data_IF_700532825801
#
_entry.id   IF_700532825801
#
_cell.length_a   1.000
_cell.length_b   1.000
_cell.length_c   1.000
_cell.angle_alpha   90.00
_cell.angle_beta   90.00
_cell.angle_gamma   90.00
#
_symmetry.space_group_name_H-M   'P 1'
#
loop_
_entity.id
_entity.type
_entity.pdbx_description
1 polymer ?
#
# COMPACT_ATOMS: atom_id res chain seq x y z
N UNK A 1 4.15 -16.73 3.51
CA UNK A 1 4.79 -17.81 2.08
C UNK A 1 6.18 -17.89 3.25
N UNK A 2 6.30 -19.37 2.97
CA UNK A 2 7.11 -20.06 3.54
C UNK A 2 8.42 -20.24 3.08
N UNK A 3 9.43 -19.40 3.22
CA UNK A 3 10.69 -19.10 2.80
C UNK A 3 11.65 -19.91 4.38
N UNK A 4 12.98 -20.49 4.05
CA UNK A 4 13.35 -20.94 4.77
C UNK A 4 14.15 -20.27 5.63
N UNK A 5 14.34 -20.32 6.68
CA UNK A 5 14.73 -19.15 7.68
C UNK A 5 14.02 -18.68 9.30
N UNK A 6 13.25 -18.82 9.14
CA UNK A 6 12.11 -19.05 10.46
C UNK A 6 12.39 -19.55 11.31
N UNK A 7 12.81 -19.30 12.37
CA UNK A 7 13.11 -20.11 13.48
C UNK A 7 12.21 -20.03 14.84
N UNK A 8 12.36 -20.23 15.94
CA UNK A 8 11.35 -20.67 17.07
C UNK A 8 12.44 -19.19 17.96
N UNK A 9 13.60 -18.64 17.70
CA UNK A 9 14.12 -17.68 18.54
C UNK A 9 13.63 -16.70 17.65
N UNK A 10 13.38 -16.55 16.26
CA UNK A 10 13.13 -15.40 15.40
C UNK A 10 11.62 -14.92 15.66
N UNK A 11 10.67 -16.13 16.15
CA UNK A 11 9.63 -16.29 16.77
C UNK A 11 9.20 -15.17 17.61
N UNK A 12 10.02 -15.80 18.71
CA UNK A 12 9.88 -15.46 19.75
C UNK A 12 10.21 -13.73 19.90
N UNK A 13 11.40 -12.98 19.21
CA UNK A 13 11.79 -11.96 18.68
C UNK A 13 10.96 -10.79 18.32
N UNK A 14 10.46 -11.66 17.20
CA UNK A 14 9.24 -10.66 16.75
C UNK A 14 7.48 -10.49 17.45
N UNK A 15 7.58 -11.50 18.20
CA UNK A 15 6.30 -11.41 19.36
C UNK A 15 6.60 -10.12 20.66
N UNK A 16 7.97 -10.33 21.06
CA UNK A 16 8.32 -9.34 21.89
C UNK A 16 8.51 -7.86 21.41
N UNK A 17 8.75 -7.74 20.00
CA UNK A 17 9.13 -6.60 19.40
C UNK A 17 7.46 -5.85 19.09
N UNK A 18 6.61 -6.74 18.92
CA UNK A 18 5.38 -6.04 18.26
C UNK A 18 4.51 -5.87 19.18
N UNK A 19 4.90 -6.90 20.32
CA UNK A 19 3.81 -6.07 22.10
C UNK A 19 4.63 -4.87 22.53
N UNK A 20 6.10 -4.70 22.17
CA UNK A 20 7.01 -3.18 22.48
C UNK A 20 5.98 -2.51 21.62
N UNK A 21 5.97 -2.42 20.49
CA UNK A 21 5.46 -1.71 19.41
C UNK A 21 3.75 -1.29 19.93
N UNK A 22 3.26 -2.45 20.32
CA UNK A 22 1.75 -2.06 20.68
C UNK A 22 1.52 -1.23 21.88
N UNK A 23 2.49 -1.21 23.16
CA UNK A 23 2.42 -0.80 24.41
C UNK A 23 3.17 0.32 24.39
N UNK A 24 4.48 0.59 23.47
CA UNK A 24 4.67 1.80 23.94
C UNK A 24 4.27 2.93 22.67
N UNK A 25 4.18 2.46 21.06
CA UNK A 25 3.88 3.82 20.12
C UNK A 25 3.03 3.74 19.82
N UNK A 26 2.41 5.22 19.34
CA UNK A 26 1.29 5.04 18.80
C UNK A 26 1.43 4.65 17.15
N UNK A 27 -0.15 4.45 17.05
CA UNK A 27 -0.15 3.94 15.26
C UNK A 27 0.46 5.15 14.05
N UNK A 28 1.03 6.20 14.68
CA UNK A 28 1.49 7.35 13.53
C UNK A 28 2.91 7.28 14.53
N UNK A 29 3.49 7.98 13.26
CA UNK A 29 4.89 8.24 13.71
C UNK A 29 5.16 9.65 14.15
N UNK A 30 6.28 10.30 14.54
CA UNK A 30 6.43 11.95 14.88
C UNK A 30 6.37 12.50 13.57
N UNK A 31 5.52 13.52 13.61
CA UNK A 31 5.90 14.46 12.34
C UNK A 31 7.21 15.03 12.33
N UNK A 32 7.85 15.55 11.19
CA UNK A 32 8.86 16.12 11.44
C UNK A 32 8.95 17.86 12.05
N UNK A 33 9.86 18.20 12.90
CA UNK A 33 9.89 19.08 13.38
C UNK A 33 9.66 20.72 12.97
N UNK A 34 9.52 20.60 11.33
CA UNK A 34 9.58 21.78 10.94
C UNK A 34 7.60 21.49 10.36
N UNK A 35 6.89 20.77 10.28
CA UNK A 35 6.02 21.17 9.60
C UNK A 35 4.92 20.76 11.02
N UNK A 36 4.55 19.94 10.66
CA UNK A 36 3.09 19.06 12.24
C UNK A 36 3.37 18.41 13.10
N UNK A 37 3.94 18.59 14.36
CA UNK A 37 3.85 17.64 15.74
C UNK A 37 2.76 16.22 15.51
N UNK A 38 1.79 16.48 15.37
CA UNK A 38 0.70 15.37 14.84
C UNK A 38 0.62 14.73 13.86
N UNK A 39 1.15 15.41 12.29
CA UNK A 39 0.85 15.29 11.20
C UNK A 39 2.05 13.74 10.31
N UNK A 40 2.92 12.77 11.15
CA UNK A 40 3.68 12.00 10.77
C UNK A 40 2.93 11.13 9.68
N UNK A 41 2.95 10.42 9.09
CA UNK A 41 2.90 8.72 7.84
C UNK A 41 2.65 8.03 9.36
N UNK A 42 1.68 6.74 8.59
CA UNK A 42 1.30 5.47 10.18
C UNK A 42 2.57 4.86 10.20
N UNK A 43 2.54 4.52 11.38
CA UNK A 43 3.38 3.54 12.02
C UNK A 43 3.27 2.12 11.31
N UNK A 44 4.32 1.74 10.46
CA UNK A 44 4.66 1.23 9.96
C UNK A 44 5.40 0.18 10.36
N UNK A 45 6.13 0.19 11.74
CA UNK A 45 6.85 -0.86 12.36
C UNK A 45 6.71 -2.50 11.92
N UNK A 46 5.14 -2.69 12.74
CA UNK A 46 4.86 -4.23 12.76
C UNK A 46 4.69 -4.54 11.11
N UNK A 47 4.45 -4.04 10.57
CA UNK A 47 4.53 -3.64 8.85
C UNK A 47 6.10 -4.51 8.25
N UNK A 48 6.72 -3.82 8.47
CA UNK A 48 8.38 -4.18 8.40
C UNK A 48 8.65 -5.11 9.20
N UNK A 49 8.45 -5.51 10.34
CA UNK A 49 8.81 -6.54 11.20
C UNK A 49 8.34 -8.14 10.25
N UNK A 50 6.75 -7.83 10.05
CA UNK A 50 6.26 -9.07 9.27
C UNK A 50 6.33 -9.42 8.23
N UNK A 51 6.50 -8.45 7.41
CA UNK A 51 7.00 -8.32 5.95
C UNK A 51 8.46 -9.49 6.01
N UNK A 52 9.71 -8.40 6.62
CA UNK A 52 10.75 -9.31 6.84
C UNK A 52 11.14 -10.34 7.35
N UNK A 53 10.18 -11.05 8.91
CA UNK A 53 9.90 -11.98 9.18
C UNK A 53 9.69 -12.99 8.49
N UNK A 54 8.54 -13.07 7.05
CA UNK A 54 8.08 -13.83 6.09
C UNK A 54 9.28 -14.36 5.25
N UNK A 55 10.08 -13.75 5.24
CA UNK A 55 11.41 -13.40 4.42
C UNK A 55 12.50 -14.61 5.23
N UNK A 56 12.51 -15.19 6.56
CA UNK A 56 13.18 -15.63 7.07
C UNK A 56 13.95 -14.72 8.32
N UNK A 57 14.02 -13.82 8.15
CA UNK A 57 14.65 -12.36 9.06
C UNK A 57 15.44 -13.62 11.02
N UNK A 58 16.33 -12.72 10.57
CA UNK A 58 16.80 -13.40 12.34
C UNK A 58 16.62 -12.57 13.54
N UNK A 59 16.63 -13.17 14.64
CA UNK A 59 16.58 -12.48 15.86
C UNK A 59 17.13 -10.87 15.46
N UNK A 60 18.51 -11.25 15.15
CA UNK A 60 19.20 -9.90 15.17
C UNK A 60 18.63 -8.81 13.92
N UNK A 61 18.22 -9.31 12.97
CA UNK A 61 17.29 -8.36 11.63
C UNK A 61 16.34 -7.87 12.32
N UNK A 62 15.54 -8.63 12.83
CA UNK A 62 14.12 -8.04 13.25
C UNK A 62 14.92 -6.87 14.62
N UNK A 63 15.70 -6.99 15.43
CA UNK A 63 16.06 -6.43 16.64
C UNK A 63 16.70 -5.16 15.49
N UNK A 64 17.10 -5.28 14.86
CA UNK A 64 18.21 -3.80 14.17
C UNK A 64 16.97 -2.95 13.16
N UNK A 65 15.60 -3.53 12.62
CA UNK A 65 14.48 -3.15 12.09
C UNK A 65 13.71 -1.96 13.57
N UNK A 66 13.83 -3.09 14.40
CA UNK A 66 13.47 -2.23 15.70
C UNK A 66 13.78 -1.09 16.23
N UNK A 67 14.93 -1.15 16.41
CA UNK A 67 16.24 -0.01 16.95
C UNK A 67 16.06 1.14 15.88
N UNK A 68 16.03 1.39 14.49
CA UNK A 68 15.78 2.14 13.17
C UNK A 68 14.63 2.23 13.64
N UNK A 69 13.42 2.17 13.34
CA UNK A 69 12.30 2.57 13.21
C UNK A 69 11.73 3.54 14.61
N UNK A 70 11.99 2.75 15.90
CA UNK A 70 11.74 3.64 17.06
C UNK A 70 12.18 5.01 17.10
N UNK A 71 13.49 5.28 16.17
CA UNK A 71 13.85 6.87 16.17
C UNK A 71 12.70 7.65 15.87
N UNK A 72 11.83 7.17 15.11
CA UNK A 72 10.69 8.34 14.45
C UNK A 72 9.37 8.15 15.40
N UNK A 73 9.25 7.00 16.27
CA UNK A 73 7.91 6.53 17.28
C UNK A 73 7.41 7.96 17.45
N UNK A 74 6.23 8.37 17.50
CA UNK A 74 5.73 9.05 18.61
C UNK A 74 5.27 7.97 19.81
N UNK A 75 4.94 8.72 20.83
CA UNK A 75 4.57 8.18 22.19
C UNK A 75 3.27 7.72 22.41
N UNK A 76 2.63 6.51 23.08
CA UNK A 76 1.53 6.48 22.98
C UNK A 76 0.54 7.58 23.44
N UNK A 77 -0.26 8.30 22.68
CA UNK A 77 -1.31 9.06 23.18
C UNK A 77 -1.90 8.95 24.63
N UNK A 78 -2.34 9.62 25.68
CA UNK A 78 -3.44 9.22 26.74
C UNK A 78 -4.72 8.64 26.45
N UNK A 79 -4.76 7.72 27.47
CA UNK A 79 -6.28 7.09 27.28
C UNK A 79 -7.30 7.21 27.83
N UNK A 80 -8.58 8.00 27.28
CA UNK A 80 -9.62 8.98 27.83
C UNK A 80 -10.61 7.90 27.94
N UNK A 81 -11.01 7.23 29.66
CA UNK A 81 -12.14 6.11 29.41
C UNK A 81 -13.52 7.37 28.98
N UNK A 82 -13.40 8.05 29.40
CA UNK A 82 -15.03 8.42 28.95
C UNK A 82 -15.29 8.67 27.25
N UNK A 83 -14.33 9.18 26.71
CA UNK A 83 -14.30 9.08 25.18
C UNK A 83 -14.60 7.54 24.62
N UNK A 84 -13.89 6.62 25.20
CA UNK A 84 -14.59 5.09 24.79
C UNK A 84 -15.56 4.82 25.20
N UNK A 85 -16.32 5.20 26.40
CA UNK A 85 -17.66 5.24 26.43
C UNK A 85 -18.45 5.87 25.43
N UNK A 86 -18.10 7.49 25.14
CA UNK A 86 -18.88 8.15 23.68
C UNK A 86 -18.99 7.65 22.94
N UNK A 87 -17.47 6.53 22.07
CA UNK A 87 -17.65 5.78 20.91
C UNK A 87 -18.45 4.65 21.32
N UNK A 88 -19.07 4.32 22.27
CA UNK A 88 -19.98 3.27 22.04
C UNK A 88 -21.23 3.43 21.55
N UNK A 89 -21.40 4.97 21.55
CA UNK A 89 -22.79 5.54 19.86
C UNK A 89 -22.01 6.03 19.16
N UNK A 90 -22.17 5.81 17.78
CA UNK A 90 -21.22 5.73 16.78
C UNK A 90 -22.28 7.31 16.55
N UNK A 91 -23.11 7.77 17.09
CA UNK A 91 -23.55 9.02 16.39
C UNK A 91 -22.70 10.25 17.23
N UNK A 92 -21.56 10.06 18.15
CA UNK A 92 -20.71 10.59 18.61
C UNK A 92 -19.79 10.72 18.15
N UNK A 93 -18.94 9.86 17.12
CA UNK A 93 -18.03 9.56 16.40
C UNK A 93 -17.32 11.01 15.71
N UNK A 94 -18.60 11.35 14.83
CA UNK A 94 -17.89 12.67 14.33
C UNK A 94 -17.04 13.89 15.34
N UNK A 95 -17.30 13.96 16.93
CA UNK A 95 -16.73 15.06 17.85
C UNK A 95 -15.27 14.44 17.55
N UNK A 96 -14.46 12.90 17.37
CA UNK A 96 -13.30 12.48 17.00
C UNK A 96 -12.41 11.85 15.99
N UNK A 97 -13.31 11.60 15.27
CA UNK A 97 -12.83 11.12 13.68
C UNK A 97 -11.94 11.79 13.05
N UNK A 98 -10.29 11.48 12.51
CA UNK A 98 -9.79 12.28 12.23
C UNK A 98 -8.93 13.10 12.94
N UNK A 99 -9.08 12.96 14.10
CA UNK A 99 -8.21 13.51 15.30
C UNK A 99 -7.05 12.19 15.31
N UNK A 100 -5.98 12.59 15.84
CA UNK A 100 -4.90 11.31 15.94
C UNK A 100 -4.50 11.61 17.39
N UNK A 101 -5.14 11.98 18.20
CA UNK A 101 -4.54 11.81 19.74
C UNK A 101 -5.82 11.24 20.36
N UNK A 102 -6.74 11.34 19.62
CA UNK A 102 -7.51 9.97 20.26
C UNK A 102 -7.43 8.38 19.79
N UNK A 103 -6.23 8.17 19.01
CA UNK A 103 -5.81 7.32 18.37
C UNK A 103 -5.48 5.96 19.68
N UNK A 104 -5.62 6.02 20.86
CA UNK A 104 -5.44 5.36 22.07
C UNK A 104 -6.96 4.51 22.43
N UNK A 105 -7.92 5.56 22.14
CA UNK A 105 -9.42 5.68 22.79
C UNK A 105 -9.94 4.80 21.53
N UNK A 106 -9.22 5.44 20.50
CA UNK A 106 -10.37 4.47 19.39
C UNK A 106 -9.79 2.58 19.35
N UNK A 107 -8.65 2.75 19.79
CA UNK A 107 -7.98 1.38 19.69
C UNK A 107 -8.36 0.35 20.98
N UNK A 108 -8.78 1.12 22.18
CA UNK A 108 -9.28 0.39 22.90
C UNK A 108 -10.76 0.26 22.78
N UNK A 109 -11.41 0.83 22.21
CA UNK A 109 -12.90 0.58 21.92
C UNK A 109 -13.10 -0.14 20.87
N UNK A 110 -12.00 -0.78 19.72
CA UNK A 110 -11.93 -1.99 18.87
C UNK A 110 -11.70 -3.21 19.94
N UNK A 111 -10.62 -2.92 20.69
CA UNK A 111 -10.31 -3.98 21.07
C UNK A 111 -11.64 -4.76 21.22
N UNK A 112 -12.23 -3.85 22.92
CA UNK A 112 -13.65 -4.17 23.25
C UNK A 112 -14.57 -5.06 22.60
N UNK A 113 -14.80 -4.22 21.53
CA UNK A 113 -15.72 -4.49 20.77
C UNK A 113 -15.13 -5.89 20.19
N UNK A 114 -13.89 -6.00 19.48
CA UNK A 114 -13.15 -7.35 19.06
C UNK A 114 -13.58 -8.06 19.66
N UNK A 115 -13.51 -8.52 21.22
CA UNK A 115 -13.70 -9.25 22.40
C UNK A 115 -15.19 -9.64 22.77
N UNK A 116 -15.77 -8.83 22.47
CA UNK A 116 -17.47 -8.97 22.44
C UNK A 116 -17.94 -9.76 21.54
N UNK A 117 -17.68 -9.50 20.28
CA UNK A 117 -18.50 -9.87 18.73
C UNK A 117 -18.05 -11.09 18.21
N UNK A 118 -16.35 -10.87 18.20
CA UNK A 118 -15.20 -11.44 17.70
C UNK A 118 -14.92 -10.36 16.31
N UNK A 119 -13.59 -10.79 15.48
CA UNK A 119 -12.76 -10.12 14.83
C UNK A 119 -13.94 -10.12 13.46
N UNK A 120 -14.86 -11.11 12.99
CA UNK A 120 -15.22 -11.25 11.87
C UNK A 120 -16.77 -10.83 11.76
N UNK A 121 -17.28 -10.18 13.21
CA UNK A 121 -18.35 -9.76 13.05
C UNK A 121 -18.54 -8.01 13.53
N UNK A 122 -17.11 -7.50 13.85
CA UNK A 122 -16.49 -6.58 14.21
C UNK A 122 -16.52 -5.74 12.39
N UNK A 123 -15.60 -6.62 11.83
CA UNK A 123 -15.09 -6.15 10.27
C UNK A 123 -16.26 -6.12 9.82
N UNK A 124 -17.40 -6.96 9.57
CA UNK A 124 -18.72 -6.95 8.72
C UNK A 124 -19.51 -5.71 9.33
N UNK A 125 -19.58 -5.85 10.56
CA UNK A 125 -20.21 -4.18 11.28
C UNK A 125 -19.35 -2.82 10.73
N UNK A 126 -18.74 -2.65 10.79
CA UNK A 126 -17.63 -1.61 10.72
C UNK A 126 -16.78 -1.11 9.56
N UNK A 127 -16.88 -2.07 8.29
CA UNK A 127 -16.21 -1.99 6.88
C UNK A 127 -17.23 -2.11 5.83
N UNK A 128 -17.82 -2.84 6.21
CA UNK A 128 -18.66 -4.00 5.31
C UNK A 128 -20.23 -3.85 5.42
N UNK A 129 -20.64 -3.15 6.33
CA UNK A 129 -22.28 -3.15 6.93
C UNK A 129 -22.78 -2.47 5.47
N UNK A 130 -22.12 -1.18 4.47
CA UNK A 130 -22.96 -0.43 3.84
C UNK A 130 -23.53 0.40 4.20
N UNK A 131 -23.44 0.65 5.69
CA UNK A 131 -24.20 2.22 6.44
C UNK A 131 -23.25 3.10 6.58
N UNK A 132 -23.99 4.42 6.21
CA UNK A 132 -23.38 5.78 6.48
C UNK A 132 -21.89 5.78 7.21
N UNK A 133 -21.80 5.10 8.62
CA UNK A 133 -20.66 4.72 9.21
C UNK A 133 -19.46 4.09 8.90
N UNK A 134 -19.79 2.73 8.48
CA UNK A 134 -19.41 1.79 7.70
C UNK A 134 -18.38 2.61 6.91
N UNK A 135 -19.18 3.11 5.42
CA UNK A 135 -18.37 3.56 4.49
C UNK A 135 -17.98 4.54 4.90
N UNK A 136 -17.96 5.18 5.53
CA UNK A 136 -16.97 6.45 5.62
C UNK A 136 -16.08 5.64 6.72
N UNK A 137 -15.77 5.26 7.67
CA UNK A 137 -14.32 4.32 8.24
C UNK A 137 -13.74 3.46 7.22
N UNK A 138 -14.34 3.02 6.21
CA UNK A 138 -13.93 2.36 4.96
C UNK A 138 -13.22 3.34 3.62
N UNK A 139 -13.93 4.56 3.62
CA UNK A 139 -13.06 5.79 3.07
C UNK A 139 -11.88 5.69 3.47
N UNK A 140 -11.63 5.91 4.93
CA UNK A 140 -10.52 6.23 6.03
C UNK A 140 -9.14 5.11 5.70
N UNK A 141 -9.70 3.81 4.82
CA UNK A 141 -8.97 3.12 5.27
C UNK A 141 -8.15 3.09 4.31
N UNK A 142 -8.42 3.96 3.40
CA UNK A 142 -7.74 4.47 1.64
C UNK A 142 -6.83 5.56 2.12
N UNK A 143 -6.62 6.20 3.27
CA UNK A 143 -6.83 7.26 3.91
C UNK A 143 -5.12 7.00 4.47
N UNK A 144 -4.31 7.94 4.55
CA UNK A 144 -2.77 7.41 4.61
C UNK A 144 -2.21 6.66 3.40
N UNK A 145 -2.56 6.78 2.23
CA UNK A 145 -2.02 5.60 1.56
C UNK A 145 -2.60 4.31 1.66
N UNK A 146 -3.53 3.52 1.73
CA UNK A 146 -3.89 2.34 2.14
C UNK A 146 -3.21 1.69 3.74
N UNK A 147 -2.42 2.34 4.26
CA UNK A 147 -1.94 1.78 5.71
C UNK A 147 -2.81 1.23 6.45
N UNK A 148 -3.98 1.60 6.42
CA UNK A 148 -4.81 0.83 7.89
C UNK A 148 -5.30 -0.50 6.89
N UNK A 149 -5.60 -0.47 5.77
CA UNK A 149 -6.08 -1.71 4.84
C UNK A 149 -4.96 -3.08 5.45
N UNK A 150 -3.24 -2.18 4.70
CA UNK A 150 -2.41 -2.92 4.72
C UNK A 150 -2.02 -3.40 6.30
N UNK A 151 -2.68 -2.57 7.31
CA UNK A 151 -2.04 -3.45 8.70
C UNK A 151 -3.75 -4.21 9.05
N UNK A 152 -4.69 -4.00 8.37
CA UNK A 152 -5.75 -5.23 8.97
C UNK A 152 -5.38 -6.45 8.00
N UNK A 153 -4.54 -6.37 6.62
CA UNK A 153 -4.49 -7.12 6.23
C UNK A 153 -3.46 -8.11 6.42
N UNK A 154 -2.29 -7.41 6.95
CA UNK A 154 -1.18 -8.56 7.86
C UNK A 154 -1.86 -8.60 9.09
N UNK A 155 -2.61 -8.27 10.17
CA UNK A 155 -3.69 -9.17 10.69
C UNK A 155 -4.77 -10.49 10.86
N UNK A 156 -4.86 -9.95 9.60
CA UNK A 156 -5.69 -11.49 9.05
C UNK A 156 -5.07 -12.56 8.42
N UNK A 157 -3.88 -11.95 7.77
CA UNK A 157 -2.79 -13.15 6.84
C UNK A 157 -2.05 -13.39 7.94
N UNK A 158 -1.34 -13.05 9.30
CA UNK A 158 -0.27 -13.86 9.95
C UNK A 158 -1.10 -14.20 11.00
N UNK A 159 -2.90 -14.36 11.48
CA UNK A 159 -3.62 -14.73 12.33
C UNK A 159 -2.92 -14.21 13.53
N UNK A 160 -2.56 -12.62 13.54
CA UNK A 160 -2.44 -11.20 14.72
C UNK A 160 -3.53 -10.57 14.76
N UNK A 161 -4.74 -11.04 16.07
CA UNK A 161 -5.85 -10.19 15.83
C UNK A 161 -6.26 -9.11 16.39
N UNK A 162 -4.82 -8.94 17.32
CA UNK A 162 -4.32 -7.26 18.15
C UNK A 162 -4.06 -6.52 16.66
N UNK A 163 -3.48 -6.72 15.68
CA UNK A 163 -2.97 -5.87 14.65
C UNK A 163 -4.88 -5.40 13.67
N UNK A 164 -6.02 -5.79 13.95
CA UNK A 164 -7.29 -5.55 13.44
C UNK A 164 -7.72 -3.97 13.81
N UNK A 165 -7.85 -4.10 15.10
CA UNK A 165 -8.27 -3.09 15.68
C UNK A 165 -7.55 -1.50 15.56
N UNK A 166 -6.22 -2.00 15.86
CA UNK A 166 -4.78 -1.29 15.39
C UNK A 166 -4.83 -0.41 14.32
N UNK A 167 -5.19 -1.18 13.30
CA UNK A 167 -6.18 -0.74 12.06
C UNK A 167 -7.21 0.30 12.08
N UNK A 168 -8.06 -0.36 12.12
CA UNK A 168 -9.30 0.11 12.56
C UNK A 168 -9.19 1.65 12.99
N UNK A 169 -8.14 1.76 14.15
CA UNK A 169 -7.86 2.83 15.19
C UNK A 169 -7.19 4.01 14.20
N UNK A 170 -6.07 3.33 13.25
CA UNK A 170 -5.56 4.10 12.68
C UNK A 170 -6.46 4.67 11.31
N UNK A 171 -7.46 4.14 11.15
CA UNK A 171 -8.61 4.25 10.02
C UNK A 171 -9.24 5.52 10.55
N UNK A 172 -9.60 5.51 11.49
CA UNK A 172 -10.69 6.41 12.35
C UNK A 172 -9.83 7.61 12.58
N UNK A 173 -8.63 7.53 12.80
CA UNK A 173 -7.47 8.90 12.99
C UNK A 173 -7.03 9.54 11.90
N UNK A 174 -7.41 9.02 10.54
CA UNK A 174 -6.78 9.55 9.12
C UNK A 174 -8.27 10.04 8.87
N UNK A 175 -7.66 11.27 8.07
CA UNK A 175 -8.49 12.28 7.28
C UNK A 175 -9.38 11.97 6.58
N UNK A 176 -10.84 12.30 5.75
CA UNK A 176 -11.71 11.49 5.14
C UNK A 176 -11.31 12.48 3.71
N UNK A 177 -10.13 12.38 3.16
CA UNK A 177 -10.13 13.57 2.12
C UNK A 177 -10.52 12.21 0.71
N UNK A 178 -10.35 10.97 1.13
CA UNK A 178 -10.93 9.94 -0.15
C UNK A 178 -12.58 10.04 -0.10
N UNK A 179 -13.43 10.44 1.05
CA UNK A 179 -14.75 10.30 0.85
C UNK A 179 -15.42 10.95 -0.24
N UNK A 180 -15.15 11.83 -0.40
CA UNK A 180 -15.78 12.64 -1.99
C UNK A 180 -15.43 11.93 -3.21
N UNK A 181 -14.41 11.32 -3.31
CA UNK A 181 -14.09 10.46 -4.42
C UNK A 181 -14.77 8.97 -4.41
N UNK A 182 -14.79 8.40 -3.40
CA UNK A 182 -16.28 7.37 -3.02
C UNK A 182 -17.23 7.58 -3.14
N UNK A 183 -17.70 8.83 -2.78
CA UNK A 183 -19.35 9.18 -2.61
C UNK A 183 -19.57 9.58 -4.21
N UNK A 184 -18.43 10.09 -4.96
CA UNK A 184 -18.81 10.66 -6.64
C UNK A 184 -18.91 9.40 -7.66
N UNK A 185 -18.24 8.39 -6.90
CA UNK A 185 -18.08 6.80 -7.43
C UNK A 185 -19.73 6.24 -7.23
N UNK A 186 -20.17 5.97 -6.34
CA UNK A 186 -21.65 5.80 -5.89
C UNK A 186 -22.75 6.27 -6.33
N UNK A 187 -22.76 7.58 -6.96
CA UNK A 187 -23.69 8.74 -6.96
C UNK A 187 -24.54 8.08 -8.43
N UNK A 188 -23.63 7.40 -9.13
CA UNK A 188 -24.21 6.89 -10.73
C UNK A 188 -24.42 5.12 -11.16
N UNK A 189 -24.55 4.73 -9.93
CA UNK A 189 -24.26 3.56 -9.85
C UNK A 189 -25.65 2.68 -10.28
N UNK A 190 -26.90 3.09 -10.53
CA UNK A 190 -28.20 2.88 -11.35
C UNK A 190 -28.21 3.63 -12.91
N UNK A 191 -27.07 4.01 -13.38
CA UNK A 191 -27.17 4.33 -15.01
C UNK A 191 -26.08 3.51 -16.08
N UNK A 192 -25.52 3.28 -15.17
CA UNK A 192 -24.61 2.44 -16.18
C UNK A 192 -25.07 1.15 -16.60
N UNK A 193 -25.61 0.56 -17.43
CA UNK A 193 -25.63 -0.49 -18.67
C UNK A 193 -24.64 -1.37 -18.59
N UNK A 194 -24.66 -2.66 -18.34
CA UNK A 194 -23.98 -3.72 -18.44
C UNK A 194 -22.43 -3.86 -19.39
N UNK A 195 -22.19 -2.68 -19.90
CA UNK A 195 -21.07 -2.09 -20.72
C UNK A 195 -19.36 -1.59 -20.33
N UNK A 196 -19.30 -1.71 -19.11
CA UNK A 196 -18.41 -0.67 -17.63
C UNK A 196 -17.68 -1.70 -17.74
N UNK A 197 -17.04 -3.21 -17.43
CA UNK A 197 -16.12 -3.23 -17.21
C UNK A 197 -14.90 -3.62 -18.26
N UNK A 198 -14.10 -2.44 -18.53
CA UNK A 198 -13.13 -2.24 -19.18
C UNK A 198 -11.81 -2.89 -18.66
N UNK A 199 -10.92 -3.85 -19.65
CA UNK A 199 -9.73 -3.52 -19.04
C UNK A 199 -8.91 -2.75 -18.06
N UNK A 200 -8.08 -3.13 -17.20
CA UNK A 200 -7.63 -2.05 -16.27
C UNK A 200 -6.55 -1.26 -17.13
N UNK A 201 -5.82 -1.67 -18.03
CA UNK A 201 -4.84 -1.21 -18.59
C UNK A 201 -5.10 -0.15 -19.55
N UNK A 202 -5.99 -0.74 -19.96
CA UNK A 202 -6.95 0.40 -21.14
C UNK A 202 -7.11 1.42 -20.77
N UNK A 203 -7.74 1.67 -19.50
CA UNK A 203 -8.48 2.88 -18.49
C UNK A 203 -7.24 3.49 -18.59
N UNK A 204 -5.95 2.95 -18.34
CA UNK A 204 -4.38 3.73 -17.58
C UNK A 204 -4.00 4.83 -18.74
N UNK A 205 -4.18 3.60 -20.27
CA UNK A 205 -3.79 4.21 -21.43
C UNK A 205 -4.84 5.32 -21.77
N UNK A 206 -5.96 5.45 -21.64
CA UNK A 206 -6.89 6.34 -21.60
C UNK A 206 -6.26 7.73 -20.78
N UNK A 207 -6.07 7.64 -19.78
CA UNK A 207 -5.79 8.30 -19.00
C UNK A 207 -4.71 9.42 -19.37
N UNK A 208 -3.79 8.49 -19.51
CA UNK A 208 -2.35 8.75 -20.03
C UNK A 208 -2.15 9.91 -21.67
N UNK A 209 -3.02 9.27 -22.17
CA UNK A 209 -3.44 10.11 -23.30
C UNK A 209 -4.08 11.40 -23.16
N UNK A 210 -5.61 11.22 -21.84
CA UNK A 210 -5.55 12.73 -21.87
C UNK A 210 -5.10 13.81 -21.36
N UNK A 211 -4.77 15.11 -21.93
CA UNK A 211 -4.11 16.34 -21.78
C UNK A 211 -4.79 16.66 -20.24
N UNK A 212 -5.34 16.54 -19.80
CA UNK A 212 -6.18 16.93 -18.65
C UNK A 212 -5.26 17.01 -17.36
N UNK A 213 -4.43 15.21 -17.37
CA UNK A 213 -3.99 15.05 -16.38
C UNK A 213 -2.30 15.20 -16.64
N UNK A 214 -1.66 15.57 -17.42
CA UNK A 214 -0.12 16.34 -18.18
C UNK A 214 -0.14 17.80 -17.46
N UNK A 215 -0.76 18.71 -17.01
CA UNK A 215 -0.77 19.92 -15.79
C UNK A 215 -1.63 19.97 -15.03
N UNK A 216 -2.39 19.60 -13.55
CA UNK A 216 -3.04 19.16 -13.03
C UNK A 216 -2.67 20.69 -12.24
N UNK A 217 -1.92 21.71 -12.49
CA UNK A 217 -1.42 22.88 -12.13
C UNK A 217 -0.58 23.00 -10.94
N UNK A 218 0.34 24.57 -10.57
CA UNK A 218 1.53 24.74 -9.93
C UNK A 218 1.62 24.79 -8.34
N UNK A 219 0.74 24.45 -7.89
CA UNK A 219 0.29 24.90 -6.47
C UNK A 219 0.78 23.82 -5.69
N UNK A 220 1.83 22.74 -5.74
CA UNK A 220 2.10 21.27 -5.12
C UNK A 220 2.81 21.56 -4.01
N UNK A 221 2.19 21.60 -2.58
CA UNK A 221 3.15 21.05 -1.06
C UNK A 221 3.54 19.78 -1.62
N UNK A 222 4.48 19.54 -1.48
CA UNK A 222 5.43 17.88 -1.45
C UNK A 222 4.22 16.96 -0.85
N UNK A 223 3.10 16.97 -0.34
CA UNK A 223 2.34 15.76 0.76
C UNK A 223 0.68 16.41 0.27
N UNK A 224 0.65 16.40 -1.14
CA UNK A 224 -0.89 17.16 -0.75
C UNK A 224 -1.32 16.71 -2.52
N UNK A 225 -0.74 16.09 -3.16
CA UNK A 225 -0.56 15.41 -4.67
C UNK A 225 -2.12 14.70 -5.20
N UNK A 226 -2.66 14.60 -3.88
CA UNK A 226 -4.46 13.76 -4.16
C UNK A 226 -5.31 14.45 -3.77
N UNK A 227 -5.20 15.74 -2.71
CA UNK A 227 -6.46 16.71 -2.45
C UNK A 227 -6.26 17.69 -3.61
N UNK A 228 -4.97 18.10 -4.54
CA UNK A 228 -4.60 18.99 -5.07
C UNK A 228 -5.13 18.59 -6.34
N UNK A 229 -5.23 16.93 -6.79
CA UNK A 229 -6.11 16.62 -8.03
C UNK A 229 -7.17 16.31 -7.97
N UNK A 230 -7.68 15.95 -6.49
CA UNK A 230 -9.68 15.70 -6.17
C UNK A 230 -9.88 17.32 -6.77
N UNK A 231 -9.31 18.46 -6.24
CA UNK A 231 -9.76 19.87 -6.16
C UNK A 231 -9.74 20.05 -7.81
N UNK A 232 -8.84 19.97 -8.46
CA UNK A 232 -8.43 20.25 -9.79
C UNK A 232 -9.38 19.57 -10.99
N UNK A 233 -9.68 18.06 -10.52
CA UNK A 233 -10.00 17.17 -11.60
C UNK A 233 -10.87 16.10 -10.95
N UNK A 234 -11.15 16.35 -10.04
CA UNK A 234 -12.13 15.46 -9.62
C UNK A 234 -13.20 14.33 -10.74
N UNK A 235 -14.21 15.21 -11.51
CA UNK A 235 -15.39 14.91 -12.48
C UNK A 235 -14.68 13.95 -13.60
N UNK A 236 -13.29 14.12 -14.38
CA UNK A 236 -12.53 13.84 -15.04
C UNK A 236 -12.33 12.39 -14.45
N UNK A 237 -11.94 12.54 -13.18
CA UNK A 237 -11.08 10.96 -12.54
C UNK A 237 -12.56 10.19 -12.32
N UNK A 238 -13.01 10.34 -11.79
CA UNK A 238 -14.11 9.49 -11.97
C UNK A 238 -14.96 9.23 -12.88
N UNK A 239 -14.99 9.54 -14.17
CA UNK A 239 -15.47 9.09 -15.42
C UNK A 239 -14.47 8.04 -15.99
N UNK A 240 -12.92 7.94 -15.37
CA UNK A 240 -12.05 7.35 -15.57
C UNK A 240 -12.60 5.81 -14.72
N UNK A 241 -12.42 5.82 -13.43
CA UNK A 241 -12.27 5.06 -12.38
C UNK A 241 -13.77 4.28 -12.47
N UNK A 242 -15.05 5.08 -12.74
CA UNK A 242 -16.28 4.22 -13.08
C UNK A 242 -16.26 3.06 -14.19
N UNK A 243 -15.39 3.21 -14.68
CA UNK A 243 -15.19 2.06 -15.98
C UNK A 243 -14.64 1.10 -15.49
N UNK A 244 -13.81 0.56 -14.78
CA UNK A 244 -13.63 -0.54 -13.51
C UNK A 244 -14.57 -0.46 -12.82
N UNK A 245 -14.84 -2.40 -13.02
CA UNK A 245 -15.94 -3.16 -12.42
C UNK A 245 -15.42 -4.47 -11.77
N UNK A 246 -16.28 -5.03 -10.72
CA UNK A 246 -15.76 -6.00 -10.42
C UNK A 246 -17.08 -6.91 -9.98
N UNK A 247 -17.27 -7.43 -11.25
CA UNK A 247 -18.77 -9.02 -11.49
C UNK A 247 -18.15 -9.86 -9.90
N UNK A 248 -19.16 -10.62 -9.11
CA UNK A 248 -18.86 -10.97 -8.12
C UNK A 248 -19.01 -12.48 -8.52
N UNK A 249 -18.81 -12.63 -9.97
CA UNK A 249 -18.20 -14.37 -10.00
C UNK A 249 -16.85 -14.65 -11.10
N UNK A 250 -16.03 -12.84 -10.70
CA UNK A 250 -15.25 -12.56 -11.44
C UNK A 250 -13.59 -11.70 -10.38
N UNK A 251 -14.22 -12.18 -9.32
CA UNK A 251 -13.18 -11.65 -8.26
C UNK A 251 -11.39 -12.38 -8.37
N UNK A 252 -11.77 -12.80 -8.90
CA UNK A 252 -10.24 -13.93 -9.26
C UNK A 252 -9.23 -13.25 -9.86
N UNK A 253 -10.19 -13.00 -11.01
CA UNK A 253 -9.98 -12.44 -12.40
C UNK A 253 -9.08 -11.08 -12.55
N UNK A 254 -10.32 -10.36 -11.77
CA UNK A 254 -9.93 -9.33 -11.65
C UNK A 254 -8.63 -8.70 -10.57
N UNK A 255 -8.46 -9.87 -9.60
CA UNK A 255 -7.86 -9.58 -8.41
C UNK A 255 -6.35 -9.87 -9.32
N UNK A 256 -6.01 -10.56 -9.92
CA UNK A 256 -4.81 -10.67 -10.30
C UNK A 256 -4.77 -9.57 -11.93
N UNK A 257 -5.82 -8.91 -12.04
CA UNK A 257 -5.53 -7.98 -13.35
C UNK A 257 -5.42 -6.49 -12.38
N UNK A 258 -5.88 -6.42 -11.14
CA UNK A 258 -5.42 -5.60 -10.65
C UNK A 258 -4.10 -5.77 -10.12
N UNK A 259 -3.79 -6.77 -9.65
CA UNK A 259 -2.42 -6.96 -9.12
C UNK A 259 -0.98 -6.60 -10.09
N UNK A 260 -1.56 -7.57 -11.13
CA UNK A 260 -0.42 -7.41 -12.20
C UNK A 260 -0.67 -6.20 -12.96
N UNK A 261 -1.66 -5.38 -13.15
CA UNK A 261 -1.43 -3.98 -13.67
C UNK A 261 -0.60 -2.81 -12.49
N UNK A 262 -0.92 -2.87 -11.03
CA UNK A 262 0.05 -2.15 -10.14
C UNK A 262 1.32 -2.90 -9.96
N UNK A 263 2.21 -3.67 -10.36
CA UNK A 263 3.10 -4.07 -10.46
C UNK A 263 3.75 -3.22 -11.82
N UNK A 264 3.22 -3.39 -12.94
CA UNK A 264 3.24 -2.47 -14.31
C UNK A 264 3.60 -0.80 -14.24
N UNK A 265 2.68 -0.59 -13.40
CA UNK A 265 2.55 0.85 -12.83
C UNK A 265 3.68 0.91 -11.92
N UNK A 266 4.30 -0.12 -11.20
CA UNK A 266 5.11 0.59 -10.09
C UNK A 266 6.79 0.09 -11.12
N UNK A 267 6.77 -0.46 -12.09
CA UNK A 267 7.88 -1.01 -12.71
C UNK A 267 8.63 0.01 -13.63
N UNK A 268 6.95 0.41 -14.87
CA UNK A 268 7.00 0.83 -16.31
C UNK A 268 7.08 2.32 -15.69
N UNK A 269 6.84 3.18 -14.69
CA UNK A 269 6.70 4.35 -14.51
C UNK A 269 7.79 4.98 -14.75
N UNK A 270 9.34 4.30 -14.49
CA UNK A 270 10.45 4.94 -14.18
C UNK A 270 10.96 6.04 -15.73
N UNK A 271 11.47 6.26 -15.63
CA UNK A 271 12.47 7.69 -16.96
C UNK A 271 13.78 6.88 -17.34
N UNK A 272 13.37 7.08 -19.07
CA UNK A 272 14.48 6.10 -19.47
C UNK A 272 15.57 7.14 -19.57
N UNK A 273 15.47 8.15 -19.40
CA UNK A 273 17.06 9.36 -19.11
C UNK A 273 17.65 9.59 -18.27
N UNK A 274 16.62 8.87 -17.36
CA UNK A 274 17.24 9.13 -15.75
C UNK A 274 17.56 7.63 -14.92
N UNK A 275 18.52 7.63 -13.95
CA UNK A 275 18.47 6.36 -12.67
C UNK A 275 17.05 6.00 -12.60
N UNK A 276 17.09 4.49 -12.60
CA UNK A 276 16.16 3.64 -11.83
C UNK A 276 15.86 4.22 -10.44
N UNK A 277 14.52 4.90 -10.47
CA UNK A 277 13.99 5.19 -9.15
C UNK A 277 12.62 4.81 -9.41
N UNK A 278 12.18 4.11 -8.42
CA UNK A 278 10.51 3.65 -8.31
C UNK A 278 9.31 4.83 -7.50
N UNK A 279 8.26 4.59 -8.11
CA UNK A 279 7.55 6.04 -7.46
C UNK A 279 7.00 5.83 -5.94
N UNK A 280 6.91 6.38 -5.03
CA UNK A 280 6.62 6.17 -3.19
C UNK A 280 5.14 6.14 -3.88
N UNK A 281 4.17 6.45 -4.19
CA UNK A 281 2.58 6.24 -4.18
C UNK A 281 2.50 4.66 -5.03
N UNK A 282 2.91 4.70 -5.89
CA UNK A 282 3.08 3.62 -6.93
C UNK A 282 3.08 2.21 -5.59
N UNK A 283 4.05 2.30 -4.90
CA UNK A 283 4.71 1.24 -4.08
C UNK A 283 3.47 0.93 -3.92
N UNK A 284 2.58 1.58 -3.00
CA UNK A 284 1.33 1.31 -2.11
C UNK A 284 -0.04 0.55 -3.07
N UNK A 285 0.18 0.94 -4.45
CA UNK A 285 -0.54 0.11 -5.22
C UNK A 285 -0.35 -1.51 -5.35
N UNK A 286 1.04 -1.88 -5.14
CA UNK A 286 1.50 -2.98 -5.18
C UNK A 286 1.61 -3.64 -3.72
N UNK A 287 1.80 -2.87 -2.52
CA UNK A 287 1.93 -3.36 -1.00
C UNK A 287 0.47 -3.63 -0.31
N UNK A 288 -0.37 -3.41 -1.30
CA UNK A 288 -1.99 -3.72 -0.57
C UNK A 288 -2.46 -4.69 -1.73
N UNK A 289 -2.20 -4.70 -3.04
CA UNK A 289 -2.62 -5.90 -3.98
C UNK A 289 -2.23 -7.27 -3.12
N UNK A 290 -1.53 -7.62 -2.53
CA UNK A 290 -1.43 -8.62 -1.87
C UNK A 290 -2.90 -9.08 -0.81
N UNK A 291 -2.95 -8.39 0.08
CA UNK A 291 -4.07 -8.10 1.03
C UNK A 291 -5.40 -8.35 0.47
N UNK A 292 -5.45 -7.71 -0.46
CA UNK A 292 -7.16 -8.35 -1.39
C UNK A 292 -7.46 -9.52 -2.03
N UNK A 293 -5.82 -10.43 -1.88
CA UNK A 293 -6.30 -12.11 -1.71
C UNK A 293 -6.27 -12.57 -0.55
N UNK A 294 -5.95 -11.81 0.74
CA UNK A 294 -5.88 -12.02 2.41
C UNK A 294 -7.18 -11.91 2.57
N UNK A 295 -7.81 -10.87 1.51
CA UNK A 295 -9.67 -10.47 2.37
C UNK A 295 -10.43 -11.69 1.36
N UNK A 296 -9.81 -11.91 0.25
CA UNK A 296 -10.73 -12.74 -0.91
C UNK A 296 -10.80 -14.12 -0.27
N UNK A 297 -9.74 -14.68 0.98
CA UNK A 297 -9.82 -16.16 1.59
C UNK A 297 -10.73 -16.20 2.84
N UNK A 298 -11.10 -15.15 3.08
CA UNK A 298 -12.16 -15.06 4.67
C UNK A 298 -13.26 -15.59 4.12
N UNK A 299 -13.65 -16.54 4.71
CA UNK A 299 -15.20 -17.37 4.35
C UNK A 299 -16.37 -16.20 4.50
N UNK A 300 -16.04 -15.58 5.61
CA UNK A 300 -17.07 -14.61 6.70
C UNK A 300 -17.24 -13.39 5.82
N UNK A 301 -15.89 -13.06 4.80
CA UNK A 301 -16.39 -12.01 3.79
C UNK A 301 -17.56 -12.19 2.73
N UNK A 302 -18.55 -11.63 2.22
CA UNK A 302 -19.33 -12.49 1.23
C UNK A 302 -18.43 -11.69 0.16
N UNK A 303 -19.25 -12.34 -1.02
CA UNK A 303 -18.77 -12.26 -2.10
C UNK A 303 -19.01 -10.76 -2.73
N UNK A 304 -20.16 -9.88 -2.12
CA UNK A 304 -20.01 -8.43 -2.24
C UNK A 304 -19.58 -7.97 -2.36
N UNK A 305 -19.44 -7.80 -0.53
CA UNK A 305 -18.30 -7.27 -0.41
C UNK A 305 -16.75 -7.23 -0.35
N UNK A 306 -16.06 -8.57 -0.85
CA UNK A 306 -15.09 -8.66 -1.33
C UNK A 306 -14.67 -7.94 -3.00
N UNK A 307 -15.88 -8.05 -3.74
CA UNK A 307 -15.87 -7.53 -4.96
C UNK A 307 -16.08 -6.00 -4.80
N UNK A 308 -16.66 -5.41 -3.97
CA UNK A 308 -16.66 -4.36 -3.45
C UNK A 308 -15.25 -3.77 -3.29
N UNK A 309 -14.70 -4.12 -2.06
CA UNK A 309 -13.16 -3.71 -1.86
C UNK A 309 -12.15 -3.95 -2.97
N UNK A 310 -12.07 -4.93 -3.67
CA UNK A 310 -11.71 -4.89 -4.95
C UNK A 310 -11.81 -3.63 -6.42
N UNK A 311 -12.96 -3.32 -6.25
CA UNK A 311 -12.98 -2.16 -7.33
C UNK A 311 -12.74 -1.01 -6.51
N UNK A 312 -13.16 -0.60 -4.90
CA UNK A 312 -12.61 0.45 -4.67
C UNK A 312 -10.89 0.50 -4.51
N UNK A 313 -10.39 -0.27 -4.19
CA UNK A 313 -8.94 -0.49 -4.34
C UNK A 313 -8.42 -0.04 -5.67
N UNK A 314 -9.07 -0.67 -7.17
CA UNK A 314 -8.21 -0.39 -8.11
C UNK A 314 -8.96 1.19 -8.53
N UNK A 315 -10.16 1.14 -8.44
CA UNK A 315 -9.92 2.72 -8.70
C UNK A 315 -9.57 3.56 -7.91
N UNK A 316 -8.93 3.45 -6.81
CA UNK A 316 -7.96 4.38 -5.71
C UNK A 316 -6.61 3.91 -6.08
N UNK A 317 -6.23 3.10 -6.88
CA UNK A 317 -4.70 3.26 -7.87
C UNK A 317 -5.22 4.08 -8.96
N UNK A 318 -6.03 4.03 -9.81
CA UNK A 318 -6.34 4.76 -10.83
C UNK A 318 -5.86 6.43 -10.34
N UNK A 319 -6.51 6.97 -9.02
CA UNK A 319 -6.77 8.09 -8.51
C UNK A 319 -5.02 8.30 -8.54
N UNK A 320 -4.63 7.10 -7.68
CA UNK A 320 -2.95 7.54 -7.81
C UNK A 320 -1.95 7.20 -8.71
N UNK A 321 -2.42 6.59 -9.65
CA UNK A 321 -1.67 6.92 -10.90
C UNK A 321 -2.03 8.10 -11.32
N UNK A 322 -2.97 8.96 -11.88
CA UNK A 322 -3.55 10.44 -11.81
C UNK A 322 -2.73 11.12 -10.97
N UNK A 323 -2.90 11.20 -9.55
CA UNK A 323 -2.09 12.02 -8.84
C UNK A 323 -0.57 11.81 -8.81
N UNK A 324 -0.24 11.12 -9.41
CA UNK A 324 1.00 11.11 -9.83
C UNK A 324 2.21 11.34 -11.11
N UNK A 325 1.04 12.28 -12.12
CA UNK A 325 1.22 12.33 -13.44
C UNK A 325 0.83 11.70 -14.66
N UNK A 326 0.15 10.15 -14.33
CA UNK A 326 -0.13 9.36 -15.25
C UNK A 326 1.26 8.81 -16.37
N UNK A 327 2.57 8.55 -15.60
CA UNK A 327 3.77 8.50 -16.36
C UNK A 327 3.09 7.16 -17.30
N UNK A 328 3.84 7.15 -18.45
CA UNK A 328 4.12 6.54 -19.49
C UNK A 328 4.38 5.25 -19.18
N UNK A 329 4.00 4.04 -19.49
CA UNK A 329 4.47 2.89 -18.69
C UNK A 329 5.45 2.19 -19.36
N UNK A 330 6.80 1.97 -19.30
CA UNK A 330 7.57 1.09 -20.12
C UNK A 330 7.81 -0.59 -19.86
N UNK A 331 7.06 -0.91 -20.17
CA UNK A 331 6.70 -2.74 -20.53
C UNK A 331 8.30 -3.11 -20.75
N UNK A 332 8.83 -2.40 -21.85
CA UNK A 332 10.56 -3.13 -22.21
C UNK A 332 11.32 -2.39 -21.62
N UNK A 333 11.65 -1.51 -20.63
CA UNK A 333 12.24 -1.16 -19.47
C UNK A 333 12.52 -2.47 -18.55
N UNK A 334 11.34 -2.92 -18.36
CA UNK A 334 11.30 -3.78 -17.26
C UNK A 334 12.10 -5.41 -17.47
N UNK A 335 11.48 -5.55 -19.02
CA UNK A 335 12.08 -6.96 -19.44
C UNK A 335 13.66 -6.53 -20.39
N UNK A 336 14.02 -5.56 -20.24
CA UNK A 336 15.71 -5.34 -20.59
C UNK A 336 16.30 -5.13 -20.04
N UNK A 337 15.69 -5.02 -18.44
CA UNK A 337 16.47 -4.44 -17.29
C UNK A 337 17.05 -5.89 -16.73
N UNK A 338 18.88 -5.35 -16.64
CA UNK A 338 19.73 -5.88 -16.29
C UNK A 338 20.13 -5.61 -14.14
N UNK A 339 19.50 -6.82 -13.33
CA UNK A 339 20.25 -6.45 -12.15
C UNK A 339 21.63 -6.02 -11.93
N UNK A 340 21.97 -5.82 -10.62
CA UNK A 340 22.92 -5.39 -10.18
C UNK A 340 23.71 -6.75 -9.44
N UNK A 341 22.55 -7.98 -9.08
CA UNK A 341 23.26 -9.22 -8.91
C UNK A 341 22.62 -9.87 -9.88
N UNK A 342 23.08 -10.86 -10.80
CA UNK A 342 22.40 -11.87 -12.13
C UNK A 342 22.10 -12.67 -11.13
N UNK A 343 20.36 -13.51 -11.62
CA UNK A 343 19.84 -14.27 -10.67
C UNK A 343 19.67 -15.37 -12.05
N UNK A 344 21.04 -15.74 -12.48
CA UNK A 344 21.00 -16.59 -13.97
C UNK A 344 21.64 -17.98 -13.07
N UNK A 345 21.22 -19.02 -13.44
CA UNK A 345 21.82 -20.46 -12.91
C UNK A 345 21.83 -20.14 -11.48
N UNK A 346 21.30 -20.18 -10.29
CA UNK A 346 20.79 -19.95 -9.27
C UNK A 346 19.29 -21.06 -9.17
N UNK A 347 19.42 -21.74 -7.89
CA UNK A 347 18.77 -22.65 -7.48
C UNK A 347 17.17 -21.97 -7.33
N UNK A 348 17.04 -20.45 -6.29
CA UNK A 348 15.93 -20.09 -6.45
C UNK A 348 16.30 -18.76 -6.73
N UNK A 349 15.81 -17.99 -7.77
CA UNK A 349 16.17 -16.75 -8.03
C UNK A 349 15.91 -15.15 -7.54
N UNK A 350 14.80 -16.02 -6.00
CA UNK A 350 13.51 -15.09 -5.31
C UNK A 350 15.09 -14.73 -3.85
N UNK A 351 16.04 -15.61 -3.55
CA UNK A 351 16.73 -15.88 -1.98
C UNK A 351 18.07 -15.05 -2.19
N UNK A 352 18.69 -13.85 -3.29
CA UNK A 352 19.54 -12.71 -3.27
C UNK A 352 19.08 -11.97 -2.85
N UNK A 353 17.78 -11.82 -3.78
CA UNK A 353 16.73 -10.70 -4.13
C UNK A 353 16.16 -10.01 -2.44
N UNK A 354 15.40 -11.43 -2.01
CA UNK A 354 15.25 -11.53 -0.70
C UNK A 354 16.45 -11.32 0.39
N UNK A 355 17.36 -11.80 0.43
CA UNK A 355 18.66 -11.87 1.55
C UNK A 355 18.86 -10.19 1.70
N UNK A 356 18.86 -9.85 0.44
CA UNK A 356 19.61 -8.21 0.03
C UNK A 356 18.39 -6.90 0.62
N UNK A 357 17.16 -7.52 0.60
CA UNK A 357 16.02 -6.48 1.10
C UNK A 357 16.13 -6.69 2.50
N UNK A 358 16.13 -7.86 3.01
CA UNK A 358 16.12 -8.20 4.39
C UNK A 358 16.64 -6.84 5.29
N UNK A 359 18.29 -6.23 4.31
CA UNK A 359 18.85 -5.31 4.82
C UNK A 359 18.98 -4.13 4.54
N UNK A 360 17.84 -3.37 3.96
CA UNK A 360 18.02 -2.45 3.33
C UNK A 360 17.26 -1.48 4.59
N UNK A 361 17.85 -0.19 4.47
CA UNK A 361 17.90 1.01 5.37
C UNK A 361 16.57 1.75 5.39
N UNK A 362 15.79 1.50 5.09
CA UNK A 362 14.41 2.25 4.80
C UNK A 362 13.40 1.69 6.16
N UNK A 363 12.24 2.71 5.66
CA UNK A 363 10.93 2.62 6.46
C UNK A 363 10.18 1.10 6.08
N UNK A 364 10.75 0.40 5.69
CA UNK A 364 9.95 -0.96 5.37
C UNK A 364 9.24 -0.97 4.14
N UNK A 365 9.25 -0.01 3.38
CA UNK A 365 8.68 -0.10 1.84
C UNK A 365 8.95 -0.80 1.02
N UNK A 366 10.50 -0.78 1.04
CA UNK A 366 11.51 -1.95 -0.19
C UNK A 366 10.57 -3.32 0.22
N UNK A 367 10.89 -3.80 1.55
CA UNK A 367 10.65 -5.06 1.83
C UNK A 367 9.48 -5.48 1.83
N UNK A 368 8.36 -4.69 1.91
CA UNK A 368 6.79 -5.07 1.45
C UNK A 368 6.14 -4.97 0.12
N UNK A 369 7.18 -4.16 -0.58
CA UNK A 369 6.96 -4.37 -1.87
C UNK A 369 7.79 -5.54 -2.59
N UNK A 370 8.83 -6.06 -2.13
CA UNK A 370 9.30 -7.20 -2.86
C UNK A 370 8.56 -8.38 -2.42
N UNK A 371 7.89 -8.59 -0.99
CA UNK A 371 7.09 -9.32 -0.57
C UNK A 371 6.15 -9.62 -1.37
N UNK A 372 5.35 -8.40 -2.07
CA UNK A 372 4.19 -8.39 -2.64
C UNK A 372 4.52 -8.86 -4.11
N UNK A 373 5.67 -8.55 -4.61
CA UNK A 373 6.05 -9.09 -6.13
C UNK A 373 6.32 -10.00 -5.99
N UNK A 374 6.81 -11.20 -5.01
CA UNK A 374 7.59 -12.75 -4.75
C UNK A 374 5.68 -13.20 -5.07
N UNK A 375 4.96 -12.65 -3.99
CA UNK A 375 3.49 -13.15 -4.25
C UNK A 375 2.81 -13.16 -5.19
N UNK A 376 2.87 -11.90 -6.17
CA UNK A 376 2.14 -11.75 -7.82
C UNK A 376 2.63 -12.49 -8.37
N UNK A 377 4.22 -13.18 -8.16
CA UNK A 377 4.91 -14.16 -9.22
C UNK A 377 3.94 -15.27 -9.25
N UNK A 378 3.71 -15.80 -7.84
CA UNK A 378 3.51 -17.21 -7.48
C UNK A 378 1.58 -17.29 -8.28
N UNK A 379 0.43 -15.68 -8.04
CA UNK A 379 -0.34 -15.95 -7.78
C UNK A 379 -0.67 -15.71 -9.78
N UNK A 380 0.34 -14.87 -10.53
CA UNK A 380 0.55 -14.47 -11.86
C UNK A 380 0.79 -16.28 -12.55
N UNK A 381 1.52 -16.92 -12.09
CA UNK A 381 1.40 -18.74 -12.41
C UNK A 381 0.43 -19.28 -12.61
N UNK A 382 -0.85 -19.05 -11.62
CA UNK A 382 -2.06 -19.69 -11.83
C UNK A 382 -3.19 -19.21 -12.98
N UNK A 383 -2.83 -18.05 -13.55
CA UNK A 383 -4.28 -16.78 -13.93
C UNK A 383 -3.64 -16.59 -14.62
N UNK A 384 -2.18 -15.53 -15.03
CA UNK A 384 -1.66 -14.80 -15.77
C UNK A 384 -1.93 -15.09 -17.27
N UNK A 385 -0.99 -16.47 -17.72
CA UNK A 385 -1.81 -16.56 -19.16
C UNK A 385 -2.40 -16.73 -19.43
N UNK A 386 -3.60 -16.96 -19.03
CA UNK A 386 -4.89 -17.16 -19.13
C UNK A 386 -5.79 -15.26 -19.62
N UNK A 387 -4.90 -14.62 -19.23
CA UNK A 387 -5.75 -13.18 -19.10
C UNK A 387 -4.83 -12.48 -19.66
N UNK A 388 -4.13 -12.96 -20.86
CA UNK A 388 -2.78 -12.09 -21.54
C UNK A 388 -2.30 -10.59 -20.52
N UNK A 389 -2.01 -10.74 -19.13
CA UNK A 389 -1.56 -9.47 -18.31
C UNK A 389 -0.31 -9.15 -18.89
N UNK A 390 -0.20 -8.12 -19.08
CA UNK A 390 1.14 -7.36 -19.24
C UNK A 390 2.76 -7.70 -18.02
N UNK A 391 2.11 -8.19 -17.48
CA UNK A 391 3.51 -8.73 -15.95
C UNK A 391 3.77 -9.82 -16.25
N UNK A 392 4.84 -10.58 -16.97
CA UNK A 392 4.65 -11.95 -17.36
C UNK A 392 6.46 -12.28 -16.37
N UNK A 393 6.37 -13.96 -15.61
CA UNK A 393 7.71 -14.71 -15.68
C UNK A 393 8.50 -14.14 -14.66
N UNK A 394 9.78 -14.07 -15.27
CA UNK A 394 11.02 -13.07 -14.70
C UNK A 394 10.60 -11.76 -14.38
N UNK A 395 9.67 -10.90 -15.49
CA UNK A 395 9.21 -9.32 -14.99
C UNK A 395 9.31 -9.25 -13.81
N UNK A 396 8.37 -9.83 -12.78
CA UNK A 396 8.25 -9.95 -11.57
C UNK A 396 9.43 -9.87 -10.75
N UNK A 397 10.38 -10.67 -10.60
CA UNK A 397 12.03 -10.53 -10.45
C UNK A 397 12.61 -9.48 -10.77
N UNK A 398 12.43 -8.65 -11.87
CA UNK A 398 13.30 -7.50 -12.65
C UNK A 398 12.59 -6.56 -11.92
N UNK A 399 10.85 -5.85 -11.84
CA UNK A 399 10.36 -5.48 -11.19
C UNK A 399 11.21 -5.28 -9.77
N UNK A 400 11.06 -6.48 -9.17
CA UNK A 400 11.82 -6.34 -7.41
C UNK A 400 13.19 -5.99 -7.51
N UNK A 401 14.12 -6.85 -8.52
CA UNK A 401 15.31 -6.19 -8.34
C UNK A 401 15.60 -4.88 -9.09
N UNK A 402 14.66 -3.82 -9.42
CA UNK A 402 14.73 -2.59 -9.78
C UNK A 402 14.20 -1.88 -8.68
N UNK A 403 13.51 -2.29 -7.78
CA UNK A 403 12.85 -1.67 -6.72
C UNK A 403 14.43 -1.91 -5.99
N UNK A 404 14.73 -2.91 -4.88
CA UNK A 404 15.85 -3.36 -4.27
C UNK A 404 17.00 -2.02 -5.26
N UNK A 405 17.32 -2.17 -6.08
CA UNK A 405 18.61 -2.15 -7.12
C UNK A 405 18.90 -0.54 -6.57
N UNK A 406 17.19 0.43 -6.84
CA UNK A 406 17.39 1.91 -6.35
C UNK A 406 16.79 2.33 -5.23
N UNK A 407 17.17 1.31 -4.14
CA UNK A 407 16.86 1.91 -2.62
C UNK A 407 18.38 1.21 -1.63
N UNK A 408 18.78 0.24 -2.34
CA UNK A 408 19.96 -0.40 -1.46
C UNK A 408 21.09 0.68 -1.35
N UNK A 409 21.71 0.65 -0.26
CA UNK A 409 22.64 1.52 -0.06
C UNK A 409 22.32 3.01 0.47
N UNK A 410 20.93 3.48 0.51
CA UNK A 410 20.20 4.60 0.86
C UNK A 410 19.20 4.38 1.71
N UNK A 411 18.98 5.39 2.60
CA UNK A 411 18.73 5.63 4.06
C UNK A 411 17.86 6.91 3.99
N UNK A 412 16.62 6.34 3.92
CA UNK A 412 15.40 7.35 4.18
C UNK A 412 15.04 7.91 5.28
N UNK A 413 15.29 7.18 6.51
CA UNK A 413 14.58 7.44 7.79
C UNK A 413 15.25 8.30 8.44
N UNK A 414 17.28 8.38 8.35
CA UNK A 414 17.89 9.55 8.55
C UNK A 414 18.26 10.61 7.64
N UNK A 415 17.83 11.37 6.93
CA UNK A 415 18.09 12.29 5.78
C UNK A 415 18.89 12.21 5.10
N UNK A 416 18.91 10.55 4.33
CA UNK A 416 19.88 10.46 2.96
C UNK A 416 18.95 10.86 2.33
N UNK A 417 19.79 10.32 0.97
CA UNK A 417 19.04 10.40 -0.76
C UNK A 417 18.37 10.02 -1.34
N UNK A 418 16.86 10.47 -1.06
CA UNK A 418 15.63 9.83 -1.47
C UNK A 418 15.79 8.34 -2.21
N UNK A 419 15.44 7.13 -1.75
CA UNK A 419 14.91 6.07 -2.70
C UNK A 419 13.93 6.03 -3.57
N UNK A 420 12.93 7.29 -3.44
CA UNK A 420 11.75 7.15 -4.37
C UNK A 420 11.37 8.25 -5.04
N UNK A 421 11.30 8.60 -6.27
CA UNK A 421 10.63 9.38 -6.63
C UNK A 421 9.16 9.78 -5.96
N UNK A 422 8.52 10.66 -5.86
CA UNK A 422 7.56 11.50 -5.72
C UNK A 422 6.81 11.91 -6.83
N UNK A 423 5.87 11.52 -7.99
CA UNK A 423 5.73 12.05 -8.82
C UNK A 423 6.13 11.92 -10.12
N UNK A 424 6.42 10.17 -10.66
CA UNK A 424 7.09 10.43 -11.40
C UNK A 424 6.39 10.45 -13.30
N UNK A 425 5.61 10.96 -13.19
CA UNK A 425 4.92 11.95 -14.37
C UNK A 425 5.21 12.92 -14.30
N UNK A 426 5.62 13.72 -13.04
CA UNK A 426 6.20 15.14 -13.23
C UNK A 426 7.94 15.52 -13.88
N UNK A 427 7.84 16.75 -14.91
CA UNK A 427 9.66 16.64 -14.99
C UNK A 427 10.02 17.09 -13.39
N UNK A 428 9.61 18.01 -12.90
CA UNK A 428 10.39 18.42 -11.19
C UNK A 428 10.22 16.74 -10.69
N UNK A 429 9.79 16.36 -10.30
CA UNK A 429 10.20 15.15 -9.33
C UNK A 429 11.43 14.57 -9.71
N UNK A 430 11.89 14.88 -10.88
CA UNK A 430 13.39 13.92 -10.89
C UNK A 430 14.30 15.53 -11.31
N UNK A 431 14.64 16.07 -11.01
CA UNK A 431 15.63 16.96 -11.05
C UNK A 431 16.35 16.84 -9.88
N UNK A 432 16.17 15.84 -8.82
CA UNK A 432 17.34 15.34 -7.85
C UNK A 432 18.07 14.16 -7.99
N UNK A 433 17.36 13.41 -9.28
CA UNK A 433 18.03 12.21 -9.89
C UNK A 433 18.58 12.46 -11.36
N UNK A 434 19.92 11.83 -11.21
CA UNK A 434 20.56 12.01 -12.46
C UNK A 434 20.48 10.78 -13.62
N UNK A 435 21.19 11.10 -15.08
CA UNK A 435 20.99 10.28 -16.01
C UNK A 435 21.63 8.78 -15.32
N UNK A 436 20.99 7.89 -16.25
CA UNK A 436 21.02 6.53 -15.92
C UNK A 436 22.47 6.46 -16.34
N UNK A 437 23.11 5.50 -15.68
CA UNK A 437 25.10 5.00 -16.53
C UNK A 437 24.57 3.72 -17.54
N UNK A 438 25.68 4.25 -18.90
CA UNK A 438 25.21 3.61 -19.96
C UNK A 438 25.46 1.83 -19.25
N UNK A 439 24.27 1.05 -19.92
CA UNK A 439 24.66 -0.54 -19.46
C UNK A 439 26.32 -0.50 -20.08
N UNK A 440 26.60 -1.16 -18.46
CA UNK A 440 28.05 -1.90 -18.62
C UNK A 440 28.37 -2.39 -19.77
N UNK A 441 29.28 -2.41 -20.66
CA UNK A 441 29.42 -3.40 -21.45
C UNK A 441 30.04 -4.10 -20.74
N UNK A 442 29.27 -5.23 -20.94
CA UNK A 442 29.86 -6.99 -20.11
C UNK A 442 31.59 -7.17 -20.91
N UNK A 443 32.67 -7.03 -19.98
CA UNK A 443 33.65 -7.50 -20.55
C UNK A 443 33.58 -9.27 -21.06
N UNK A 444 33.43 -9.22 -22.58
CA UNK A 444 33.60 -10.67 -23.42
C UNK A 444 34.19 -11.19 -22.25
#
# INVERSE_FOLDING_TARGET
MSFPGITAESSRKLSELMQKNQDEHHGFFRGSMFYYHLRGPANHMSDDLLATYDFGASPADLETIYNRVKEVQHVLPELHPEIVVDLSDESQWHKYLGAREYWSDFLTFFQKEMEEIGMPAMLNKRLFAGTEASDDLLTRCFGGIYHPIIRIGYGLEFDIPALVPAGLATAACNGDWPADFFKGLSADAKDVNDKFDKPYLDILNEVQNDPIFRDPGTDRKMFDYYSTILHNSMDPILLYAKQYRVPVDKIDEKTIESYNIAALMLGGAMRKDKEIRMDFFLIHCVTTAIFISVFNAQDWITSESKARLLEWKTRFDILTYVAVGAPVLHADEIKNYEPKVSQDGVGNPWLDIIGRAIHVEDDGHTIKTIRSLVYGERLDAKYGEKLNLPVVGNMWRKIAAMSLDSAEGLGDCNGGPRAWVRGAGFDQAWEPFGPRDPPSKSKN
#
